data_IF_638904856626
#
_entry.id   IF_638904856626
#
_cell.length_a   1.000
_cell.length_b   1.000
_cell.length_c   1.000
_cell.angle_alpha   90.00
_cell.angle_beta   90.00
_cell.angle_gamma   90.00
#
_symmetry.space_group_name_H-M   'P 1'
#
loop_
_entity.id
_entity.type
_entity.pdbx_description
1 polymer ?
#
# COMPACT_ATOMS: atom_id res chain seq x y z
N UNK A 1 -15.93 -31.33 3.96
CA UNK A 1 -13.99 -30.67 4.51
C UNK A 1 -15.03 -29.87 5.10
N UNK A 2 -14.77 -30.12 6.57
CA UNK A 2 -14.73 -28.88 7.70
C UNK A 2 -13.44 -28.49 7.19
N UNK A 3 -13.37 -26.90 7.16
CA UNK A 3 -12.60 -25.69 7.15
C UNK A 3 -12.81 -25.67 8.67
N UNK A 4 -11.89 -25.58 9.87
CA UNK A 4 -12.07 -24.56 11.11
C UNK A 4 -11.81 -23.22 10.66
N UNK A 5 -12.59 -22.18 11.43
CA UNK A 5 -12.52 -20.92 11.00
C UNK A 5 -10.56 -20.56 11.35
N UNK A 6 -9.96 -21.20 12.40
CA UNK A 6 -8.56 -21.28 12.63
C UNK A 6 -7.76 -21.94 11.59
N UNK A 7 -8.17 -22.62 10.82
CA UNK A 7 -7.26 -23.10 9.91
C UNK A 7 -6.90 -22.17 8.74
N UNK A 8 -8.73 -21.71 8.26
CA UNK A 8 -8.61 -20.53 7.22
C UNK A 8 -7.97 -18.85 7.78
N UNK A 9 -7.81 -18.64 9.02
CA UNK A 9 -7.19 -17.61 9.35
C UNK A 9 -5.79 -17.88 9.78
N UNK A 10 -5.66 -19.24 9.86
CA UNK A 10 -4.09 -19.33 9.69
C UNK A 10 -3.41 -18.93 8.31
N UNK A 11 -4.25 -20.17 7.53
CA UNK A 11 -4.26 -20.10 5.79
C UNK A 11 -3.91 -18.42 5.31
N UNK A 12 -4.76 -17.66 5.72
CA UNK A 12 -4.72 -15.93 5.32
C UNK A 12 -3.80 -15.76 6.17
N UNK A 13 -3.35 -15.45 7.18
CA UNK A 13 -2.46 -15.12 7.83
C UNK A 13 -1.27 -15.41 7.80
N UNK A 14 -1.01 -16.96 6.78
CA UNK A 14 -0.26 -17.49 6.02
C UNK A 14 0.59 -16.85 3.98
N UNK A 15 -0.47 -16.53 4.18
CA UNK A 15 -0.55 -15.85 2.58
C UNK A 15 -0.11 -14.14 2.87
N UNK A 16 -0.37 -13.42 4.23
CA UNK A 16 -0.18 -11.96 4.66
C UNK A 16 0.94 -11.76 5.62
N UNK A 17 1.38 -12.90 5.64
CA UNK A 17 2.24 -13.32 7.18
C UNK A 17 3.09 -12.17 7.74
N UNK A 18 3.97 -11.83 6.66
CA UNK A 18 5.36 -10.72 7.18
C UNK A 18 4.49 -9.44 6.86
N UNK A 19 3.62 -8.89 5.94
CA UNK A 19 3.37 -7.09 6.32
C UNK A 19 2.25 -6.95 6.81
N UNK A 20 1.08 -7.59 7.39
CA UNK A 20 -0.27 -6.78 7.58
C UNK A 20 -0.35 -7.69 8.62
N UNK A 21 -1.06 -6.40 9.61
CA UNK A 21 -1.43 -7.10 11.57
C UNK A 21 -2.91 -7.26 10.71
N UNK A 22 -3.88 -8.11 11.47
CA UNK A 22 -5.07 -8.49 11.27
C UNK A 22 -5.87 -8.32 12.54
N UNK A 23 -6.70 -7.96 12.58
CA UNK A 23 -7.45 -7.32 13.68
C UNK A 23 -8.80 -7.83 13.55
N UNK A 24 -10.02 -8.19 14.25
CA UNK A 24 -11.29 -8.53 14.02
C UNK A 24 -12.02 -7.75 15.39
N UNK A 25 -13.04 -7.49 14.90
CA UNK A 25 -13.90 -6.92 15.84
C UNK A 25 -15.02 -6.97 16.08
N UNK A 26 -15.99 -6.97 16.95
CA UNK A 26 -17.63 -7.35 16.81
C UNK A 26 -18.09 -5.34 17.05
N UNK A 27 -19.00 -5.08 17.32
CA UNK A 27 -19.96 -3.95 17.04
C UNK A 27 -19.00 -2.92 18.41
N UNK A 28 -18.74 -3.61 19.27
CA UNK A 28 -18.15 -3.12 20.31
C UNK A 28 -16.47 -2.96 21.19
N UNK A 29 -16.25 -4.22 20.71
CA UNK A 29 -14.99 -4.56 20.97
C UNK A 29 -13.83 -5.46 19.56
N UNK A 30 -12.63 -5.45 20.08
CA UNK A 30 -12.11 -6.53 19.12
C UNK A 30 -11.90 -8.05 19.76
N UNK A 31 -12.41 -8.81 19.28
CA UNK A 31 -12.35 -10.23 19.05
C UNK A 31 -11.27 -11.05 18.97
N UNK A 32 -10.33 -10.54 18.02
CA UNK A 32 -9.24 -11.64 17.35
C UNK A 32 -8.12 -10.07 17.42
N UNK A 33 -6.76 -10.64 17.47
CA UNK A 33 -5.99 -9.60 16.80
C UNK A 33 -5.00 -10.00 16.36
N UNK A 34 -4.09 -10.80 15.55
CA UNK A 34 -2.51 -11.34 15.40
C UNK A 34 -1.72 -10.33 14.68
N UNK A 35 -0.90 -9.60 15.01
CA UNK A 35 0.58 -8.94 15.12
C UNK A 35 1.28 -9.90 13.83
N UNK A 36 2.08 -8.48 12.98
CA UNK A 36 2.66 -8.95 12.11
C UNK A 36 4.20 -8.77 12.66
N UNK A 37 5.22 -9.08 11.55
CA UNK A 37 6.36 -8.98 11.96
C UNK A 37 7.01 -7.15 12.29
N UNK A 38 6.03 -6.70 11.32
CA UNK A 38 6.30 -5.08 11.20
C UNK A 38 5.47 -4.45 11.93
N UNK A 39 4.30 -4.57 12.05
CA UNK A 39 3.78 -3.52 13.16
C UNK A 39 3.07 -4.70 14.15
N UNK A 40 3.41 -3.74 15.30
CA UNK A 40 1.74 -4.57 15.85
C UNK A 40 1.42 -3.37 17.14
N UNK A 41 0.40 -3.06 16.86
CA UNK A 41 -0.56 -2.20 17.80
C UNK A 41 -0.77 -2.44 18.82
N UNK A 42 -0.60 -3.62 19.56
CA UNK A 42 -0.89 -4.32 20.58
C UNK A 42 -2.05 -4.19 21.24
N UNK A 43 -3.22 -4.43 20.22
CA UNK A 43 -4.29 -4.73 20.49
C UNK A 43 -4.57 -5.86 21.27
N UNK A 44 -5.57 -6.16 22.76
CA UNK A 44 -6.08 -7.75 22.93
C UNK A 44 -7.01 -7.91 23.01
N UNK A 45 -7.59 -9.02 22.45
CA UNK A 45 -8.72 -9.31 22.69
C UNK A 45 -9.69 -8.77 23.77
N UNK A 46 -11.08 -8.12 23.58
CA UNK A 46 -11.63 -7.82 24.67
C UNK A 46 -11.75 -5.79 25.09
N UNK A 47 -10.25 -5.34 24.14
CA UNK A 47 -10.15 -4.32 23.93
C UNK A 47 -10.84 -3.26 23.10
N UNK A 48 -11.50 -2.00 23.44
CA UNK A 48 -12.91 -1.74 22.86
C UNK A 48 -12.52 -1.03 21.58
N UNK A 49 -13.26 -1.22 20.72
CA UNK A 49 -13.29 -0.39 18.94
C UNK A 49 -12.88 1.21 19.46
N UNK A 50 -11.66 2.13 19.19
CA UNK A 50 -11.58 3.12 19.54
C UNK A 50 -12.39 4.20 18.11
N UNK A 51 -12.72 5.08 18.75
CA UNK A 51 -13.10 6.36 17.70
C UNK A 51 -11.82 6.80 17.01
N UNK A 52 -11.93 7.11 15.66
CA UNK A 52 -10.99 7.16 14.60
C UNK A 52 -10.33 6.30 14.61
N UNK A 53 -10.61 5.03 14.59
CA UNK A 53 -9.90 4.09 13.78
C UNK A 53 -10.00 3.96 12.74
N UNK A 54 -10.04 3.11 11.70
CA UNK A 54 -10.05 2.48 10.46
C UNK A 54 -11.55 1.48 11.05
N UNK A 55 -11.20 0.73 12.18
CA UNK A 55 -12.38 0.29 12.57
C UNK A 55 -13.78 0.31 12.80
N UNK A 56 -13.38 1.47 13.50
CA UNK A 56 -14.60 2.12 14.01
C UNK A 56 -15.35 3.16 12.89
N UNK A 57 -14.14 3.66 11.67
CA UNK A 57 -14.80 4.02 10.71
C UNK A 57 -15.42 3.36 9.98
N UNK A 58 -15.46 1.48 9.17
CA UNK A 58 -15.79 1.14 8.57
C UNK A 58 -17.71 0.71 9.28
N UNK A 59 -17.01 0.50 10.56
CA UNK A 59 -18.40 0.22 11.52
C UNK A 59 -19.53 1.03 11.57
N UNK A 60 -19.49 2.21 11.50
CA UNK A 60 -20.19 3.62 11.71
C UNK A 60 -20.69 3.98 10.13
N UNK A 61 -20.00 3.95 9.18
CA UNK A 61 -20.01 3.95 7.92
C UNK A 61 -20.33 3.15 7.41
N UNK A 62 -20.49 1.77 7.84
CA UNK A 62 -21.06 0.64 7.20
C UNK A 62 -20.39 -0.21 5.54
N UNK A 63 -19.26 0.86 5.45
CA UNK A 63 -18.44 0.97 3.94
C UNK A 63 -17.35 0.37 4.33
N UNK A 64 -16.22 -0.39 3.23
CA UNK A 64 -15.29 0.03 3.15
C UNK A 64 -14.53 0.90 3.51
N UNK A 65 -13.84 1.27 4.69
CA UNK A 65 -12.48 2.18 4.69
C UNK A 65 -11.24 1.79 4.56
N UNK A 66 -10.32 2.97 3.85
CA UNK A 66 -8.57 2.08 3.31
C UNK A 66 -8.00 3.69 4.21
N UNK A 67 -7.12 4.17 4.78
CA UNK A 67 -7.35 5.21 5.29
C UNK A 67 -5.72 4.82 5.90
N UNK A 68 -4.71 6.05 6.31
CA UNK A 68 -3.49 6.14 6.74
C UNK A 68 -4.05 6.79 8.39
N UNK A 69 -3.46 6.56 9.37
CA UNK A 69 -3.96 6.32 10.79
C UNK A 69 -2.61 7.17 11.55
N UNK A 70 -2.56 8.26 11.90
CA UNK A 70 -1.26 8.77 12.77
C UNK A 70 -1.01 8.33 13.84
N UNK A 71 0.25 8.85 15.16
CA UNK A 71 0.70 8.06 16.10
C UNK A 71 -0.22 8.28 17.33
N UNK A 72 -1.68 9.50 16.83
CA UNK A 72 -2.36 9.58 17.91
C UNK A 72 -3.18 8.63 18.79
N UNK A 73 -3.76 7.56 18.08
CA UNK A 73 -4.37 6.17 18.98
C UNK A 73 -3.85 5.28 19.76
N UNK A 74 -2.88 4.50 18.66
CA UNK A 74 -1.86 3.56 18.80
C UNK A 74 -0.52 3.80 19.13
N UNK A 75 0.22 5.11 18.65
CA UNK A 75 1.25 5.37 19.08
C UNK A 75 2.36 5.21 17.82
N UNK A 76 1.80 4.36 16.69
CA UNK A 76 3.06 3.81 15.85
C UNK A 76 1.27 4.57 14.35
N UNK A 77 2.02 4.93 14.00
CA UNK A 77 1.29 5.30 12.40
C UNK A 77 1.24 4.22 11.72
N UNK A 78 0.25 3.94 11.26
CA UNK A 78 -0.68 3.11 10.13
C UNK A 78 -0.65 3.43 8.46
N UNK A 79 -0.89 2.38 7.80
CA UNK A 79 -1.98 2.08 6.90
C UNK A 79 -3.00 1.31 7.19
N UNK A 80 -4.02 1.34 7.09
CA UNK A 80 -5.35 0.19 6.93
C UNK A 80 -6.46 -0.11 6.21
N UNK A 81 -6.65 -0.86 5.91
CA UNK A 81 -8.07 -1.26 5.30
C UNK A 81 -8.84 -1.90 6.04
N UNK A 82 -10.46 -1.35 6.33
CA UNK A 82 -11.29 -2.10 7.16
C UNK A 82 -12.95 -2.40 6.41
N UNK A 83 -13.31 -3.68 6.25
CA UNK A 83 -14.85 -3.47 5.88
C UNK A 83 -15.31 -4.06 7.01
N UNK A 84 -16.72 -3.82 6.48
CA UNK A 84 -18.07 -4.34 7.89
C UNK A 84 -18.31 -5.91 7.47
N UNK A 85 -18.13 -6.39 8.44
CA UNK A 85 -19.00 -8.14 8.06
C UNK A 85 -20.42 -7.96 8.24
N UNK A 86 -21.19 -8.71 7.11
CA UNK A 86 -22.54 -8.43 7.12
C UNK A 86 -22.71 -9.54 6.95
N UNK A 87 -24.23 -9.78 8.07
CA UNK A 87 -24.73 -11.38 7.99
C UNK A 87 -25.95 -10.91 7.76
N UNK A 88 -26.91 -11.63 6.88
CA UNK A 88 -28.41 -11.48 6.87
C UNK A 88 -29.00 -10.24 6.46
N UNK A 89 -27.73 -9.10 6.04
CA UNK A 89 -27.65 -7.97 5.58
C UNK A 89 -27.81 -7.09 7.30
N UNK A 90 -27.13 -7.40 8.32
CA UNK A 90 -26.74 -7.24 9.42
C UNK A 90 -25.85 -7.09 9.55
N UNK A 91 -24.90 -5.96 10.33
CA UNK A 91 -23.81 -5.17 10.83
C UNK A 91 -23.41 -6.34 11.60
N UNK A 92 -22.43 -6.76 11.73
CA UNK A 92 -21.98 -7.88 13.08
C UNK A 92 -20.37 -7.66 13.83
N UNK A 93 -19.81 -6.57 12.67
CA UNK A 93 -18.14 -6.42 12.91
C UNK A 93 -17.79 -5.90 12.34
N UNK A 94 -16.33 -5.82 11.71
CA UNK A 94 -15.82 -5.20 11.14
C UNK A 94 -14.02 -6.19 11.01
N UNK A 95 -13.39 -6.57 9.86
CA UNK A 95 -12.19 -6.69 9.61
C UNK A 95 -11.14 -6.02 8.99
N UNK A 96 -10.21 -5.97 9.96
CA UNK A 96 -9.15 -4.57 9.42
C UNK A 96 -7.78 -5.29 9.19
N UNK A 97 -6.96 -4.97 8.30
CA UNK A 97 -5.25 -5.64 7.66
C UNK A 97 -5.00 -3.96 7.85
N UNK A 98 -3.85 -4.20 8.77
CA UNK A 98 -3.28 -3.15 9.27
C UNK A 98 -1.73 -3.23 8.51
N UNK A 99 -1.30 -2.20 8.04
CA UNK A 99 -0.02 -2.04 7.15
C UNK A 99 0.97 -1.35 7.75
N UNK A 100 2.61 -1.59 8.01
CA UNK A 100 2.96 -0.75 8.73
C UNK A 100 3.53 0.40 7.57
N UNK A 101 3.59 1.93 7.91
CA UNK A 101 3.63 2.60 7.12
C UNK A 101 5.52 2.97 7.09
N UNK A 102 5.57 2.59 5.29
CA UNK A 102 7.24 3.73 5.22
C UNK A 102 7.19 4.81 5.55
N UNK A 103 7.17 5.66 6.35
CA UNK A 103 7.18 7.28 6.83
C UNK A 103 7.76 7.39 8.25
N UNK A 104 9.03 8.02 8.04
CA UNK A 104 9.59 8.63 8.85
C UNK A 104 11.16 8.39 9.52
N UNK A 105 11.74 7.60 9.44
CA UNK A 105 12.85 7.30 9.45
C UNK A 105 13.76 7.03 8.37
N UNK A 106 13.54 6.59 6.85
CA UNK A 106 14.55 6.55 6.16
C UNK A 106 13.66 6.52 4.91
N UNK A 107 13.93 7.43 4.10
CA UNK A 107 13.12 7.78 3.00
C UNK A 107 13.80 7.41 1.63
N UNK A 108 13.51 6.02 1.81
CA UNK A 108 14.90 4.82 0.94
C UNK A 108 13.71 4.11 0.24
N UNK A 109 14.65 3.77 -1.30
CA UNK A 109 14.33 2.35 -1.68
C UNK A 109 15.47 2.32 -1.38
N UNK A 110 15.41 0.65 -0.60
CA UNK A 110 17.00 -0.33 -0.71
C UNK A 110 17.08 -0.78 -1.83
N UNK A 111 18.15 -1.06 -2.76
CA UNK A 111 18.04 -1.97 -4.36
C UNK A 111 19.30 -3.07 -3.91
N UNK A 112 19.34 -3.91 -4.61
CA UNK A 112 19.97 -5.04 -4.77
C UNK A 112 20.68 -4.60 -6.22
N UNK A 113 22.00 -4.59 -6.02
CA UNK A 113 23.06 -4.27 -7.05
C UNK A 113 24.48 -4.70 -6.97
N UNK A 114 24.62 -5.66 -8.09
CA UNK A 114 25.55 -6.52 -7.60
C UNK A 114 25.25 -7.77 -6.71
N UNK A 115 26.46 -7.55 -5.90
CA UNK A 115 26.27 -8.39 -4.62
C UNK A 115 26.30 -8.13 -3.33
N UNK A 116 25.21 -6.61 -3.30
CA UNK A 116 25.24 -5.83 -2.33
C UNK A 116 23.79 -5.05 -2.47
N UNK A 117 23.59 -3.75 -1.19
CA UNK A 117 22.25 -3.36 -1.55
C UNK A 117 22.81 -1.71 -1.18
N UNK A 118 22.41 -0.85 -1.91
CA UNK A 118 22.19 0.31 -1.83
C UNK A 118 20.75 0.90 -1.86
N UNK A 119 20.84 1.84 -0.44
CA UNK A 119 19.88 3.10 -0.25
C UNK A 119 19.50 3.81 -1.08
N UNK A 120 18.60 3.95 -1.80
CA UNK A 120 18.11 5.15 -2.76
C UNK A 120 17.45 5.72 -2.11
N UNK A 121 17.59 6.97 -1.79
CA UNK A 121 16.41 8.20 -1.19
C UNK A 121 15.32 8.40 -2.47
N UNK A 122 14.51 8.73 -2.13
CA UNK A 122 13.37 8.43 -3.05
C UNK A 122 12.95 9.83 -3.44
N UNK A 123 13.48 11.10 -3.83
CA UNK A 123 13.90 12.11 -4.25
C UNK A 123 15.16 11.57 -5.67
N UNK A 124 15.57 10.47 -5.21
CA UNK A 124 16.71 9.98 -6.49
C UNK A 124 16.32 9.00 -7.07
N UNK A 125 14.84 8.18 -6.81
CA UNK A 125 14.08 7.04 -7.86
C UNK A 125 13.75 7.73 -8.63
N UNK A 126 13.84 7.45 -9.87
CA UNK A 126 12.89 8.12 -11.22
C UNK A 126 11.59 7.38 -11.70
N UNK A 127 11.70 5.74 -11.64
CA UNK A 127 10.53 5.12 -11.41
C UNK A 127 10.79 3.56 -11.50
N UNK A 128 9.79 3.20 -11.23
CA UNK A 128 9.82 1.72 -10.89
C UNK A 128 8.96 0.49 -12.15
N UNK A 129 9.65 -0.68 -12.23
CA UNK A 129 9.37 -1.10 -13.55
C UNK A 129 9.73 -2.30 -13.01
N UNK A 130 8.04 -2.94 -13.42
CA UNK A 130 8.13 -5.02 -13.27
C UNK A 130 8.81 -5.62 -14.41
N UNK A 131 9.72 -6.75 -13.35
CA UNK A 131 10.40 -7.43 -14.50
C UNK A 131 11.19 -8.41 -13.75
N UNK A 132 10.49 -9.42 -14.75
CA UNK A 132 11.04 -11.09 -14.27
C UNK A 132 10.58 -11.11 -12.80
N UNK A 133 9.61 -11.08 -12.14
CA UNK A 133 9.14 -11.44 -10.64
C UNK A 133 9.75 -10.72 -9.88
N UNK A 134 10.30 -10.01 -10.23
CA UNK A 134 11.14 -8.31 -9.16
C UNK A 134 10.86 -7.26 -9.97
N UNK A 135 11.21 -6.28 -9.22
CA UNK A 135 10.91 -4.74 -9.53
C UNK A 135 12.22 -3.90 -10.09
N UNK A 136 12.18 -3.80 -11.29
CA UNK A 136 13.84 -2.91 -11.46
C UNK A 136 13.34 -1.54 -10.69
N UNK A 137 14.03 -0.83 -9.95
CA UNK A 137 13.95 0.33 -9.45
C UNK A 137 15.68 1.38 -9.86
N UNK A 138 14.29 2.36 -10.94
CA UNK A 138 15.41 3.09 -11.41
C UNK A 138 15.89 4.59 -11.16
N UNK A 139 17.23 4.97 -11.21
CA UNK A 139 17.59 6.20 -10.46
C UNK A 139 18.57 6.65 -11.66
N UNK A 140 19.29 8.12 -11.66
CA UNK A 140 20.14 8.49 -12.81
C UNK A 140 21.33 8.15 -12.22
N UNK A 141 21.61 7.93 -11.03
CA UNK A 141 23.11 7.16 -10.62
C UNK A 141 23.03 5.62 -10.90
N UNK A 142 22.15 4.73 -10.68
CA UNK A 142 22.40 3.40 -10.67
C UNK A 142 20.71 2.93 -11.01
N UNK A 143 21.06 1.57 -11.24
CA UNK A 143 19.49 0.59 -11.48
C UNK A 143 19.58 -0.44 -10.51
N UNK A 144 19.16 -1.18 -9.87
CA UNK A 144 18.95 -2.05 -9.48
C UNK A 144 17.18 -2.97 -9.43
N UNK A 145 17.66 -3.96 -8.40
CA UNK A 145 15.79 -4.82 -8.27
C UNK A 145 15.60 -4.73 -6.90
N UNK A 146 14.67 -4.96 -6.96
CA UNK A 146 14.10 -5.02 -5.62
C UNK A 146 12.68 -6.49 -5.41
N UNK A 147 12.77 -6.92 -4.31
CA UNK A 147 11.90 -8.02 -4.12
C UNK A 147 9.98 -7.84 -4.19
N UNK A 148 9.86 -6.53 -3.74
CA UNK A 148 8.84 -6.11 -4.12
C UNK A 148 8.26 -6.40 -5.45
N UNK A 149 6.98 -6.75 -5.21
CA UNK A 149 6.10 -6.30 -6.94
C UNK A 149 5.38 -4.89 -6.38
N UNK A 150 5.33 -4.11 -7.72
CA UNK A 150 4.38 -2.94 -8.05
C UNK A 150 3.58 -2.57 -7.08
N UNK A 151 2.43 -3.66 -6.97
CA UNK A 151 1.17 -3.73 -5.83
C UNK A 151 1.78 -3.27 -4.58
N UNK A 152 2.64 -3.75 -3.93
CA UNK A 152 3.46 -3.69 -2.56
C UNK A 152 3.72 -2.35 -2.44
N UNK A 153 4.89 -1.77 -3.67
CA UNK A 153 5.43 -0.46 -3.70
C UNK A 153 4.34 0.95 -4.17
N UNK A 154 3.11 0.60 -4.85
CA UNK A 154 2.30 1.37 -4.72
C UNK A 154 1.21 1.65 -3.48
N UNK A 155 1.44 0.69 -2.26
CA UNK A 155 0.94 0.09 -1.60
C UNK A 155 1.48 1.43 -0.51
N UNK A 156 3.22 1.01 -0.47
CA UNK A 156 4.17 1.62 0.34
C UNK A 156 4.67 2.76 0.60
N UNK A 157 5.13 3.25 -1.10
CA UNK A 157 5.73 4.68 -1.27
C UNK A 157 4.65 5.95 -1.05
N UNK A 158 5.17 7.05 -0.74
CA UNK A 158 4.73 8.26 -0.46
C UNK A 158 3.98 8.77 -1.70
N UNK A 159 2.94 8.92 -1.56
CA UNK A 159 1.68 9.71 -2.77
C UNK A 159 2.40 10.54 -3.29
N UNK A 160 2.93 11.77 -2.55
CA UNK A 160 3.11 13.07 -3.03
C UNK A 160 4.83 12.67 -3.83
N UNK A 161 5.95 11.85 -4.08
CA UNK A 161 6.07 11.70 -5.28
C UNK A 161 6.08 10.44 -5.80
N UNK A 162 4.94 9.33 -5.81
CA UNK A 162 5.16 8.20 -6.54
C UNK A 162 3.95 7.93 -6.92
N UNK A 163 3.30 7.73 -8.04
CA UNK A 163 1.77 7.32 -9.05
C UNK A 163 2.37 6.36 -9.82
N UNK A 164 1.40 5.34 -9.66
CA UNK A 164 1.04 4.16 -10.49
C UNK A 164 0.08 4.50 -11.98
N UNK A 165 0.82 4.49 -12.93
CA UNK A 165 0.18 4.78 -13.96
C UNK A 165 0.56 3.95 -15.32
N UNK A 166 0.71 2.68 -14.83
CA UNK A 166 0.57 1.33 -15.56
C UNK A 166 0.33 0.36 -14.88
N UNK A 167 0.14 -0.98 -15.22
CA UNK A 167 0.41 -2.58 -14.53
C UNK A 167 1.86 -2.71 -14.52
N UNK A 168 2.72 -1.93 -15.18
CA UNK A 168 4.09 -2.17 -14.94
C UNK A 168 4.90 -1.10 -14.81
N UNK A 169 4.62 -0.20 -14.46
CA UNK A 169 5.36 0.92 -14.06
C UNK A 169 4.79 1.78 -12.74
N UNK A 170 5.32 2.41 -11.82
CA UNK A 170 4.93 3.35 -10.92
C UNK A 170 6.40 4.59 -11.20
N UNK A 171 5.69 5.98 -11.40
CA UNK A 171 6.99 7.05 -11.32
C UNK A 171 7.25 8.19 -10.51
N UNK A 172 8.05 8.68 -10.52
CA UNK A 172 7.98 9.94 -9.22
C UNK A 172 7.86 10.99 -10.18
N UNK A 173 6.83 11.65 -9.79
CA UNK A 173 6.12 13.06 -10.52
C UNK A 173 6.94 13.78 -10.46
N UNK A 174 7.92 14.32 -9.54
CA UNK A 174 9.66 15.22 -9.61
C UNK A 174 10.46 14.89 -11.01
N UNK A 175 10.39 13.53 -11.55
CA UNK A 175 11.32 13.46 -12.63
C UNK A 175 10.50 13.08 -13.81
N UNK A 176 9.23 13.62 -13.94
CA UNK A 176 8.87 13.91 -15.08
C UNK A 176 8.92 14.97 -15.61
N UNK A 177 9.44 15.27 -17.13
CA UNK A 177 9.92 16.53 -17.87
C UNK A 177 8.65 16.70 -18.90
N UNK A 178 7.91 15.80 -19.17
CA UNK A 178 6.67 16.40 -20.25
C UNK A 178 5.97 15.47 -20.27
N UNK A 179 4.35 15.96 -20.58
CA UNK A 179 3.20 14.78 -20.54
C UNK A 179 2.36 15.18 -21.80
N UNK A 180 2.68 14.26 -22.46
CA UNK A 180 1.55 14.63 -23.77
C UNK A 180 1.05 13.18 -23.84
N UNK A 181 -0.65 13.76 -25.00
CA UNK A 181 -1.55 12.93 -24.89
C UNK A 181 -1.05 12.11 -26.22
N UNK A 182 -1.41 10.68 -25.70
CA UNK A 182 -1.12 9.80 -27.21
C UNK A 182 -2.46 9.02 -27.05
N UNK A 183 -2.28 7.78 -28.28
CA UNK A 183 -3.69 7.16 -28.67
C UNK A 183 -4.52 6.41 -27.42
N UNK A 184 -5.90 6.31 -27.95
CA UNK A 184 -6.65 5.90 -27.19
C UNK A 184 -7.09 6.04 -25.90
N UNK A 185 -6.85 7.62 -25.66
CA UNK A 185 -6.99 7.97 -24.40
C UNK A 185 -5.98 8.02 -23.23
N UNK A 186 -5.08 7.30 -23.87
CA UNK A 186 -3.30 7.49 -22.75
C UNK A 186 -2.57 8.57 -22.93
N UNK A 187 -1.64 8.57 -21.97
CA UNK A 187 -0.79 9.35 -21.70
C UNK A 187 0.40 9.17 -22.18
N UNK A 188 1.37 9.65 -22.64
CA UNK A 188 3.26 9.30 -22.51
C UNK A 188 3.96 10.53 -21.85
N UNK A 189 4.59 9.82 -21.02
CA UNK A 189 5.29 10.78 -19.92
C UNK A 189 6.52 10.88 -20.30
N UNK A 190 7.65 11.93 -21.06
CA UNK A 190 8.81 11.95 -20.98
C UNK A 190 9.64 11.88 -19.07
N UNK A 191 10.17 11.16 -18.89
CA UNK A 191 11.37 11.36 -18.13
C UNK A 191 12.48 12.34 -17.98
N UNK A 192 13.07 12.83 -17.21
CA UNK A 192 13.97 13.46 -17.35
C UNK A 192 15.35 13.10 -17.69
N UNK A 193 15.49 11.74 -17.98
CA UNK A 193 16.47 10.79 -18.58
C UNK A 193 15.64 10.68 -20.16
N UNK A 194 15.13 11.19 -20.18
CA UNK A 194 14.03 10.74 -21.64
C UNK A 194 13.40 10.01 -22.17
N UNK A 195 13.59 8.76 -21.12
CA UNK A 195 12.91 7.59 -21.01
C UNK A 195 11.36 7.93 -21.52
N UNK A 196 10.48 7.31 -22.43
CA UNK A 196 9.56 7.04 -22.74
C UNK A 196 7.89 6.43 -21.65
N UNK A 197 7.20 6.45 -21.17
CA UNK A 197 6.31 5.72 -19.56
C UNK A 197 4.73 5.86 -20.18
N UNK A 198 3.85 5.00 -20.70
CA UNK A 198 2.80 4.74 -20.95
C UNK A 198 2.51 5.10 -20.03
N UNK A 199 1.11 6.08 -19.55
CA UNK A 199 0.16 5.68 -18.59
C UNK A 199 -1.31 5.47 -19.21
N UNK A 200 -1.23 4.38 -18.86
CA UNK A 200 -2.78 3.50 -19.39
C UNK A 200 -3.84 3.74 -19.34
N UNK A 201 -5.58 3.89 -19.98
CA UNK A 201 -6.10 4.07 -20.31
C UNK A 201 -7.03 3.97 -18.77
N UNK A 202 -6.67 2.90 -17.89
CA UNK A 202 -7.23 2.83 -17.01
C UNK A 202 -6.57 3.64 -15.85
N UNK A 203 -5.56 4.09 -15.87
CA UNK A 203 -4.75 5.17 -14.95
C UNK A 203 -4.74 6.41 -15.05
N UNK A 204 -5.57 6.89 -16.59
CA UNK A 204 -5.42 8.26 -16.62
C UNK A 204 -5.83 9.26 -16.21
N UNK A 205 -7.52 8.74 -15.45
CA UNK A 205 -8.18 9.34 -15.06
C UNK A 205 -8.16 9.87 -13.08
N UNK A 206 -7.15 8.72 -12.99
CA UNK A 206 -6.66 9.33 -11.56
C UNK A 206 -5.45 10.20 -11.65
N UNK A 207 -4.90 9.47 -12.69
CA UNK A 207 -3.14 10.91 -12.82
C UNK A 207 -3.43 12.20 -13.55
N UNK A 208 -4.19 12.29 -14.06
CA UNK A 208 -4.66 13.48 -14.33
C UNK A 208 -5.46 14.61 -13.06
N UNK A 209 -6.29 13.41 -12.46
CA UNK A 209 -6.73 14.22 -10.99
C UNK A 209 -5.88 14.55 -10.31
N UNK A 210 -5.02 13.91 -10.09
CA UNK A 210 -3.80 13.99 -8.88
C UNK A 210 -2.64 15.61 -9.48
N UNK A 211 -2.76 15.57 -11.16
CA UNK A 211 -1.84 16.48 -11.28
C UNK A 211 -2.28 17.53 -11.82
N UNK A 212 -3.84 17.43 -11.87
CA UNK A 212 -4.66 18.81 -12.07
C UNK A 212 -4.83 19.45 -13.41
N UNK A 213 -5.11 18.16 -14.24
CA UNK A 213 -5.00 18.75 -16.07
C UNK A 213 -6.05 18.28 -16.66
#
# INVERSE_FOLDING_TARGET
MDFTMESLFDTLGELFLDEASIAVSNLNEYIYYRPSKRIDLKIKKGDPVKEGTITHKALTSRQKVAEYIDRDIFGVPYYGMAAPLMRDGKLEGSVSAIFPTLTNGKAVVTIRYNDGWIPLPFPEVMYLEASDRKTKVVSERVIGTHKYTLNEFDFLLPKDYFVRCHRSFIVNINHIKEIYPDTHSTLVLIMKNKQKITVSQTYTSYFRKLLGF
#
